data_IF_356975490759
#
_entry.id   IF_356975490759
#
_cell.length_a   1.000
_cell.length_b   1.000
_cell.length_c   1.000
_cell.angle_alpha   90.00
_cell.angle_beta   90.00
_cell.angle_gamma   90.00
#
_symmetry.space_group_name_H-M   'P 1'
#
loop_
_entity.id
_entity.type
_entity.pdbx_description
1 polymer ?
#
# COMPACT_ATOMS: atom_id res chain seq x y z
N UNK A 1 3.36 -14.72 -10.66
CA UNK A 1 4.42 -13.82 -11.17
C UNK A 1 5.51 -13.45 -11.56
N UNK A 2 6.43 -12.95 -12.48
CA UNK A 2 7.59 -12.96 -12.05
C UNK A 2 8.01 -12.08 -11.76
N UNK A 3 9.15 -12.31 -11.29
CA UNK A 3 10.23 -10.73 -10.26
C UNK A 3 10.08 -9.79 -11.31
N UNK A 4 10.50 -10.03 -12.88
CA UNK A 4 10.75 -9.09 -13.64
C UNK A 4 9.37 -8.47 -14.27
N UNK A 5 8.17 -8.46 -14.14
CA UNK A 5 6.94 -8.15 -14.56
C UNK A 5 6.66 -7.13 -13.51
N UNK A 6 6.97 -7.39 -11.95
CA UNK A 6 6.65 -6.67 -11.18
C UNK A 6 7.49 -5.59 -10.72
N UNK A 7 9.17 -5.44 -11.30
CA UNK A 7 10.00 -4.49 -11.22
C UNK A 7 9.57 -3.54 -12.65
N UNK A 8 8.87 -4.55 -13.82
CA UNK A 8 8.12 -3.44 -14.98
C UNK A 8 7.10 -2.29 -14.55
N UNK A 9 6.50 -3.27 -13.62
CA UNK A 9 4.96 -2.37 -13.42
C UNK A 9 5.58 -1.46 -12.04
N UNK A 10 6.40 -1.38 -11.41
CA UNK A 10 7.21 -0.79 -10.59
C UNK A 10 8.27 0.28 -11.17
N UNK A 11 8.44 0.23 -11.80
CA UNK A 11 8.72 0.93 -12.93
C UNK A 11 8.51 2.53 -13.68
N UNK A 12 7.44 1.71 -13.92
CA UNK A 12 5.88 2.29 -15.02
C UNK A 12 5.92 3.45 -13.75
N UNK A 13 5.16 3.05 -12.48
CA UNK A 13 5.05 3.90 -11.23
C UNK A 13 6.18 4.20 -10.94
N UNK A 14 6.80 5.38 -11.57
CA UNK A 14 7.86 6.24 -10.65
C UNK A 14 7.53 6.60 -9.05
N UNK A 15 8.15 5.15 -8.50
CA UNK A 15 7.43 5.79 -6.85
C UNK A 15 9.22 6.24 -6.56
N UNK A 16 9.32 7.81 -6.04
CA UNK A 16 10.92 7.89 -5.97
C UNK A 16 10.51 7.51 -3.92
N UNK A 17 11.92 6.71 -3.93
CA UNK A 17 12.60 6.46 -2.31
C UNK A 17 12.18 7.19 -1.20
N UNK A 18 11.48 8.24 -1.65
CA UNK A 18 10.70 8.68 -0.43
C UNK A 18 9.32 9.33 -1.40
N UNK A 19 8.04 8.44 -1.44
CA UNK A 19 7.14 9.13 -2.03
C UNK A 19 6.74 10.69 -1.91
N UNK A 20 6.86 11.56 -2.14
CA UNK A 20 6.44 12.93 -1.72
C UNK A 20 4.77 13.58 -1.99
N UNK A 21 4.30 12.63 -2.50
CA UNK A 21 3.06 12.34 -2.97
C UNK A 21 2.31 10.78 -2.29
N UNK A 22 1.36 10.86 -1.37
CA UNK A 22 0.55 9.31 -1.03
C UNK A 22 -0.08 8.80 -2.72
N UNK A 23 0.06 7.98 -2.89
CA UNK A 23 -0.42 6.94 -4.17
C UNK A 23 -1.53 6.37 -3.65
N UNK A 24 -2.70 6.62 -4.31
CA UNK A 24 -3.91 5.69 -3.89
C UNK A 24 -3.64 4.16 -4.49
N UNK A 25 -4.24 3.18 -3.38
CA UNK A 25 -3.82 1.73 -3.05
C UNK A 25 -4.93 1.30 -2.75
N UNK A 26 -5.45 -0.02 -2.79
CA UNK A 26 -6.56 -0.86 -2.21
C UNK A 26 -5.64 -1.67 -1.10
N UNK A 27 -5.96 -1.76 -0.09
CA UNK A 27 -5.03 -2.56 0.79
C UNK A 27 -5.87 -3.92 1.26
N UNK A 28 -5.51 -4.49 1.22
CA UNK A 28 -5.71 -6.17 1.42
C UNK A 28 -5.84 -6.64 3.44
N UNK A 29 -5.83 -5.50 3.62
CA UNK A 29 -5.61 -5.82 5.32
C UNK A 29 -7.17 -6.45 5.83
N UNK A 30 -7.46 -7.26 7.12
CA UNK A 30 -8.36 -7.79 7.59
C UNK A 30 -9.41 -6.56 8.28
N UNK A 31 -9.04 -5.51 8.86
CA UNK A 31 -9.35 -4.26 9.04
C UNK A 31 -9.53 -3.65 8.00
N UNK A 32 -9.55 -3.34 7.01
CA UNK A 32 -9.24 -2.31 6.07
C UNK A 32 -11.00 -2.48 5.68
N UNK A 33 -11.57 -1.08 5.49
CA UNK A 33 -12.66 -1.06 4.94
C UNK A 33 -13.13 -0.50 3.94
N UNK A 34 -12.24 1.05 3.30
CA UNK A 34 -11.89 1.70 2.49
C UNK A 34 -10.62 2.54 2.53
N UNK A 35 -10.19 2.73 1.15
CA UNK A 35 -9.73 4.16 1.30
C UNK A 35 -8.05 3.09 1.23
N UNK A 36 -6.91 3.54 0.42
CA UNK A 36 -5.59 3.23 0.60
C UNK A 36 -4.87 3.94 0.22
N UNK A 37 -3.77 4.83 0.98
CA UNK A 37 -2.87 6.17 0.71
C UNK A 37 -1.45 5.05 0.91
N UNK A 38 -0.65 5.18 0.02
CA UNK A 38 0.91 4.68 0.32
C UNK A 38 1.39 5.80 0.60
N UNK A 39 2.48 5.86 1.52
CA UNK A 39 3.39 7.12 2.32
C UNK A 39 4.49 6.60 2.21
N UNK A 40 5.08 5.31 1.85
CA UNK A 40 6.48 4.96 1.93
C UNK A 40 6.65 3.18 1.64
N UNK A 41 7.77 3.12 1.23
CA UNK A 41 7.92 1.46 1.29
C UNK A 41 9.73 1.13 2.27
N UNK A 42 9.72 0.28 2.77
CA UNK A 42 10.66 -0.33 3.08
C UNK A 42 11.08 -1.98 3.18
N UNK A 43 11.74 -2.28 3.37
CA UNK A 43 12.27 -3.68 3.27
C UNK A 43 12.37 -4.16 4.62
N UNK A 44 11.72 -5.22 5.18
CA UNK A 44 11.64 -5.80 6.17
C UNK A 44 12.95 -7.02 5.85
N UNK A 45 13.71 -6.53 7.49
CA UNK A 45 14.84 -7.14 7.86
C UNK A 45 14.91 -8.50 7.97
N UNK A 46 14.26 -9.08 8.54
CA UNK A 46 13.95 -10.64 9.11
C UNK A 46 13.56 -11.27 7.99
N UNK A 47 12.49 -10.95 7.25
CA UNK A 47 12.04 -11.68 5.85
C UNK A 47 12.61 -11.13 4.48
N UNK A 48 13.49 -10.16 4.64
CA UNK A 48 14.07 -9.68 3.18
C UNK A 48 12.66 -9.07 2.42
N UNK A 49 11.29 -9.02 2.60
CA UNK A 49 10.36 -8.86 2.00
C UNK A 49 10.51 -7.43 1.78
N UNK A 50 9.42 -6.74 0.71
CA UNK A 50 8.98 -5.54 0.72
C UNK A 50 7.88 -5.06 1.52
N UNK A 51 7.98 -4.01 2.47
CA UNK A 51 6.47 -3.31 3.09
C UNK A 51 6.75 -1.59 2.40
N UNK A 52 4.67 -1.82 2.18
CA UNK A 52 4.92 -0.64 2.06
C UNK A 52 3.91 0.17 3.51
N UNK A 53 3.71 1.30 3.73
CA UNK A 53 3.11 2.24 4.96
C UNK A 53 2.01 2.79 4.21
N UNK A 54 0.54 1.99 4.80
CA UNK A 54 -0.41 2.59 4.16
C UNK A 54 -1.31 2.66 5.32
N UNK A 55 -1.86 3.95 4.87
CA UNK A 55 -3.03 4.71 5.78
C UNK A 55 -4.48 4.40 5.14
N UNK A 56 -5.62 3.58 5.59
CA UNK A 56 -6.73 2.89 5.19
C UNK A 56 -7.54 3.38 6.06
N UNK A 57 -9.36 3.38 5.58
CA UNK A 57 -9.88 3.21 7.18
C UNK A 57 -10.34 1.93 7.71
N UNK A 58 -10.44 1.81 8.85
CA UNK A 58 -11.06 0.86 9.46
C UNK A 58 -11.85 1.04 10.56
N UNK A 59 -13.29 -0.20 10.30
CA UNK A 59 -14.00 0.40 11.22
C UNK A 59 -14.18 -0.38 12.90
N UNK A 60 -13.59 0.75 13.58
CA UNK A 60 -13.92 -0.01 15.04
C UNK A 60 -14.61 -0.82 16.09
N UNK A 61 -15.79 0.38 15.80
CA UNK A 61 -17.42 0.30 16.47
C UNK A 61 -18.34 0.39 15.27
N UNK A 62 -19.71 -0.34 15.32
CA UNK A 62 -20.76 0.34 14.25
C UNK A 62 -21.12 1.46 13.67
N UNK A 63 -20.49 2.15 12.43
CA UNK A 63 -20.91 3.05 11.95
C UNK A 63 -19.79 4.15 12.43
N UNK A 64 -18.72 3.51 12.81
CA UNK A 64 -17.58 4.41 13.57
C UNK A 64 -16.15 3.93 12.75
N UNK A 65 -15.41 4.92 11.96
CA UNK A 65 -14.01 4.84 11.29
C UNK A 65 -13.29 5.62 11.67
N UNK A 66 -11.73 5.42 11.29
CA UNK A 66 -10.76 5.99 11.75
C UNK A 66 -9.92 5.46 10.80
N UNK A 67 -8.91 6.61 10.58
CA UNK A 67 -7.28 5.90 9.48
C UNK A 67 -6.33 5.98 10.16
N UNK A 68 -5.79 4.75 10.06
CA UNK A 68 -5.14 3.82 10.87
C UNK A 68 -3.71 3.80 9.37
N UNK A 69 -2.77 3.84 10.49
CA UNK A 69 -1.32 3.61 9.74
C UNK A 69 -1.01 1.91 9.68
N UNK A 70 -0.19 1.36 8.80
CA UNK A 70 0.25 0.04 8.96
C UNK A 70 1.51 0.14 8.18
N UNK A 71 2.40 -1.00 8.50
CA UNK A 71 3.26 -1.52 7.49
C UNK A 71 2.25 -2.56 6.95
N UNK A 72 2.29 -2.50 5.39
CA UNK A 72 1.49 -4.47 4.79
C UNK A 72 2.77 -4.80 3.95
N UNK A 73 2.40 -5.97 3.96
CA UNK A 73 3.47 -6.54 2.89
C UNK A 73 3.13 -6.07 1.24
N UNK A 74 4.00 -6.20 0.24
CA UNK A 74 3.43 -5.60 -0.46
C UNK A 74 2.28 -6.77 -1.54
N UNK A 75 2.34 -7.42 -1.74
CA UNK A 75 1.29 -8.53 -2.04
C UNK A 75 -0.03 -8.09 -1.84
N UNK A 76 -0.33 -7.35 -0.33
CA UNK A 76 -1.38 -6.85 0.61
C UNK A 76 -1.77 -5.45 -0.36
N UNK A 77 -0.76 -4.78 -0.71
CA UNK A 77 -0.86 -3.61 -1.53
C UNK A 77 -1.23 -3.69 -3.30
N UNK A 78 -2.13 -3.76 -3.94
CA UNK A 78 -2.73 -2.97 -4.77
C UNK A 78 -2.91 -1.84 -5.51
N UNK A 79 -2.14 -1.01 -6.31
CA UNK A 79 -1.94 0.22 -7.24
C UNK A 79 -3.75 0.24 -7.87
N UNK A 80 -4.29 1.62 -7.45
CA UNK A 80 -5.38 2.02 -8.52
C UNK A 80 -5.84 2.33 -9.09
N UNK A 81 -5.36 2.14 -10.46
CA UNK A 81 -5.45 2.98 -11.39
C UNK A 81 -6.31 4.42 -11.29
N UNK A 82 -5.88 5.69 -11.36
CA UNK A 82 -6.54 6.96 -11.74
C UNK A 82 -6.86 7.09 -13.24
N UNK A 83 -7.89 5.66 -13.46
CA UNK A 83 -9.00 6.20 -14.23
C UNK A 83 -9.87 6.84 -14.11
N UNK A 84 -10.01 8.35 -14.47
CA UNK A 84 -11.03 9.28 -14.09
C UNK A 84 -10.47 10.37 -15.16
#
# INVERSE_FOLDING_TARGET
MSEELWQRQLAEVKIPKDPPVSVEVQCSHPGATRGGLLYGWSRDWHHGQWMGLCWFEREYAPGFWVAGGHWLFAHQITPRSREG
#
